data_IF_273360770113
#
_entry.id   IF_273360770113
#
_cell.length_a   1.000
_cell.length_b   1.000
_cell.length_c   1.000
_cell.angle_alpha   90.00
_cell.angle_beta   90.00
_cell.angle_gamma   90.00
#
_symmetry.space_group_name_H-M   'P 1'
#
loop_
_entity.id
_entity.type
_entity.pdbx_description
1 polymer ?
#
# COMPACT_ATOMS: atom_id res chain seq x y z
N UNK A 1 -8.47 -28.68 16.73
CA UNK A 1 -8.30 -27.52 17.37
C UNK A 1 -8.38 -26.51 16.72
N UNK A 2 -9.49 -25.54 17.00
CA UNK A 2 -9.24 -24.59 15.39
C UNK A 2 -9.02 -23.25 16.43
N UNK A 3 -7.90 -22.96 15.49
CA UNK A 3 -6.52 -21.98 16.02
C UNK A 3 -7.15 -20.97 15.34
N UNK A 4 -8.20 -20.11 16.46
CA UNK A 4 -8.79 -18.93 16.22
C UNK A 4 -7.74 -17.73 15.45
N UNK A 5 -7.63 -17.79 14.61
CA UNK A 5 -6.06 -17.00 13.76
C UNK A 5 -6.84 -15.32 14.36
N UNK A 6 -6.48 -14.97 15.52
CA UNK A 6 -6.80 -13.18 15.61
C UNK A 6 -5.43 -12.48 14.13
N UNK A 7 -5.94 -12.12 13.02
CA UNK A 7 -5.26 -11.60 12.10
C UNK A 7 -4.67 -9.84 12.38
N UNK A 8 -3.48 -9.71 12.68
CA UNK A 8 -3.47 -9.14 13.34
C UNK A 8 -3.06 -7.68 12.25
N UNK A 9 -3.69 -6.57 12.47
CA UNK A 9 -4.42 -5.57 11.31
C UNK A 9 -3.01 -4.28 11.84
N UNK A 10 -2.15 -3.55 10.97
CA UNK A 10 -1.82 -2.34 11.27
C UNK A 10 -2.48 -0.73 10.12
N UNK A 11 -2.41 -0.35 10.20
CA UNK A 11 -2.95 1.26 10.06
C UNK A 11 -1.95 2.17 9.91
N UNK A 12 -1.41 2.77 8.68
CA UNK A 12 -0.72 4.35 8.76
C UNK A 12 -1.52 4.83 7.25
N UNK A 13 -1.55 6.16 7.95
CA UNK A 13 -2.00 7.34 6.81
C UNK A 13 -1.29 8.49 6.37
N UNK A 14 -0.90 8.46 4.77
CA UNK A 14 -0.45 9.37 4.10
C UNK A 14 -0.89 10.52 3.55
N UNK A 15 -1.24 11.84 4.21
CA UNK A 15 -1.34 13.06 3.96
C UNK A 15 -0.76 13.32 2.23
N UNK A 16 -1.79 13.77 2.24
CA UNK A 16 -1.88 14.60 1.01
C UNK A 16 -1.87 13.58 -0.61
N UNK A 17 -1.52 13.22 -1.27
CA UNK A 17 -1.95 12.55 -2.48
C UNK A 17 -0.42 12.58 -3.15
N UNK A 18 -0.26 11.38 -3.68
CA UNK A 18 1.03 11.14 -4.99
C UNK A 18 0.56 11.28 -5.75
N UNK A 19 2.12 11.84 -6.80
CA UNK A 19 1.89 11.47 -8.02
C UNK A 19 1.37 10.35 -8.93
N UNK A 20 0.62 10.64 -9.89
CA UNK A 20 0.16 9.72 -10.99
C UNK A 20 1.30 8.77 -11.69
N UNK A 21 0.67 7.55 -12.29
CA UNK A 21 1.64 7.16 -13.42
C UNK A 21 2.03 8.11 -14.49
N UNK A 22 0.77 8.58 -14.96
CA UNK A 22 1.17 9.61 -16.18
C UNK A 22 2.12 10.35 -15.77
N UNK A 23 2.63 10.89 -14.60
CA UNK A 23 3.23 12.09 -13.77
C UNK A 23 4.41 11.76 -14.16
N UNK A 24 4.65 10.17 -13.56
CA UNK A 24 6.33 9.12 -13.80
C UNK A 24 6.50 9.28 -14.58
N UNK A 25 5.57 8.30 -15.49
CA UNK A 25 6.03 8.66 -17.19
C UNK A 25 6.47 9.48 -17.79
N UNK A 26 5.88 10.82 -17.51
CA UNK A 26 6.21 11.82 -18.52
C UNK A 26 7.56 11.96 -17.80
N UNK A 27 7.96 12.18 -16.49
CA UNK A 27 9.18 12.28 -16.00
C UNK A 27 10.38 11.53 -16.53
N UNK A 28 9.96 10.26 -16.47
CA UNK A 28 11.06 9.56 -16.98
C UNK A 28 11.46 10.04 -18.51
N UNK A 29 10.27 10.16 -19.05
CA UNK A 29 10.57 10.32 -20.46
C UNK A 29 11.08 11.82 -20.60
N UNK A 30 11.39 12.74 -19.78
CA UNK A 30 12.17 13.53 -19.99
C UNK A 30 13.36 13.36 -19.77
N UNK A 31 13.89 12.65 -18.10
CA UNK A 31 14.91 12.42 -18.16
C UNK A 31 15.00 11.24 -16.62
N UNK A 32 15.69 10.27 -16.65
CA UNK A 32 15.98 9.13 -16.03
C UNK A 32 15.76 9.42 -14.74
N UNK A 33 16.88 10.49 -14.16
CA UNK A 33 17.22 11.23 -13.11
C UNK A 33 15.86 12.00 -12.34
N UNK A 34 14.93 12.61 -13.25
CA UNK A 34 13.82 13.74 -12.68
C UNK A 34 12.85 12.13 -12.35
N UNK A 35 13.01 11.48 -12.93
CA UNK A 35 12.17 10.18 -12.62
C UNK A 35 12.62 9.44 -11.24
N UNK A 36 13.69 9.37 -11.41
CA UNK A 36 14.33 8.91 -9.93
C UNK A 36 14.51 9.65 -8.78
N UNK A 37 14.87 10.81 -8.83
CA UNK A 37 13.77 11.84 -7.99
C UNK A 37 13.00 11.72 -7.69
N UNK A 38 12.01 11.68 -8.20
CA UNK A 38 10.50 11.64 -8.16
C UNK A 38 9.93 10.90 -7.36
N UNK A 39 10.41 9.43 -7.53
CA UNK A 39 10.38 8.29 -6.75
C UNK A 39 10.94 8.13 -5.74
N UNK A 40 12.12 8.77 -4.99
CA UNK A 40 12.66 9.17 -4.39
C UNK A 40 11.94 9.79 -3.05
N UNK A 41 11.54 11.03 -3.63
CA UNK A 41 10.94 12.11 -2.79
C UNK A 41 9.79 11.51 -2.52
N UNK A 42 8.94 10.58 -3.18
CA UNK A 42 7.77 10.44 -2.68
C UNK A 42 7.92 8.55 -1.37
N UNK A 43 9.01 7.87 -1.73
CA UNK A 43 9.31 6.89 -0.81
C UNK A 43 10.08 7.15 0.70
N UNK A 44 10.45 8.50 0.49
CA UNK A 44 11.46 9.34 1.71
C UNK A 44 10.18 9.63 2.44
N UNK A 45 8.96 10.37 1.96
CA UNK A 45 7.99 11.12 2.80
C UNK A 45 7.11 9.52 3.15
N UNK A 46 6.83 8.65 2.40
CA UNK A 46 5.87 7.55 2.91
C UNK A 46 6.64 6.62 3.76
N UNK A 47 8.28 6.52 3.86
CA UNK A 47 8.84 5.88 4.96
C UNK A 47 8.72 6.83 6.22
N UNK A 48 8.39 8.00 6.04
CA UNK A 48 8.39 8.94 7.19
C UNK A 48 7.46 8.93 7.77
N UNK A 49 6.20 8.39 7.11
CA UNK A 49 4.97 8.30 7.42
C UNK A 49 4.74 7.12 8.53
N UNK A 50 5.52 6.01 8.10
CA UNK A 50 5.65 4.56 8.32
C UNK A 50 6.20 4.86 9.50
N UNK A 51 7.55 5.58 9.67
CA UNK A 51 8.19 5.16 10.94
C UNK A 51 7.72 5.97 12.16
N UNK A 52 6.68 6.47 11.91
CA UNK A 52 5.40 7.58 12.83
C UNK A 52 4.93 6.74 13.44
N UNK A 53 4.14 6.20 12.80
CA UNK A 53 2.76 5.33 13.14
C UNK A 53 3.20 4.07 13.02
N UNK A 54 3.93 3.24 12.71
CA UNK A 54 3.91 1.84 12.86
C UNK A 54 5.11 1.94 13.34
N UNK A 55 5.63 2.28 14.87
CA UNK A 55 6.63 1.94 15.54
C UNK A 55 7.27 0.62 16.13
N UNK A 56 8.40 -0.25 15.86
CA UNK A 56 8.62 -1.11 16.06
C UNK A 56 8.04 -2.37 15.23
N UNK A 57 6.90 -1.98 14.55
CA UNK A 57 6.59 -3.38 13.44
C UNK A 57 7.77 -3.63 12.44
N UNK A 58 7.18 -5.27 12.76
CA UNK A 58 8.08 -5.94 11.67
C UNK A 58 7.26 -6.81 11.43
N UNK A 59 6.75 -7.19 10.23
CA UNK A 59 6.21 -8.19 9.64
C UNK A 59 6.92 -9.46 9.18
N UNK A 60 6.60 -10.46 9.69
CA UNK A 60 7.34 -11.58 8.89
C UNK A 60 6.61 -12.77 8.22
N UNK A 61 5.29 -12.85 8.27
CA UNK A 61 3.93 -13.23 7.81
C UNK A 61 4.24 -12.47 5.99
N UNK A 62 3.05 -13.18 5.51
CA UNK A 62 2.70 -12.70 4.21
C UNK A 62 1.66 -12.01 5.01
N UNK A 63 1.36 -10.35 3.42
CA UNK A 63 0.06 -9.77 4.18
C UNK A 63 -0.71 -9.76 3.00
N UNK A 64 -2.05 -8.96 3.61
CA UNK A 64 -3.03 -8.43 2.29
C UNK A 64 -2.60 -7.09 2.77
N UNK A 65 -2.57 -6.40 1.72
CA UNK A 65 -2.75 -5.13 1.90
C UNK A 65 -4.06 -4.32 1.07
N UNK A 66 -4.71 -3.09 2.20
CA UNK A 66 -5.74 -2.52 1.44
C UNK A 66 -5.47 -1.09 1.32
N UNK A 67 -5.75 -0.51 0.56
CA UNK A 67 -5.57 1.13 0.24
C UNK A 67 -6.68 2.09 -0.32
N UNK A 68 -7.36 2.82 0.69
CA UNK A 68 -8.34 3.52 0.26
C UNK A 68 -7.33 4.96 0.25
N UNK A 69 -8.11 5.31 -0.88
CA UNK A 69 -7.46 7.06 -1.65
C UNK A 69 -8.99 7.67 -1.64
N UNK A 70 -8.37 8.73 -1.15
CA UNK A 70 -9.01 10.22 -0.93
C UNK A 70 -8.58 10.90 -1.95
N UNK A 71 -9.02 11.52 -2.96
CA UNK A 71 -8.66 12.04 -3.53
C UNK A 71 -9.32 13.47 -3.52
N UNK A 72 -8.79 14.58 -4.37
CA UNK A 72 -9.95 16.02 -3.89
C UNK A 72 -10.68 16.32 -4.77
N UNK A 73 -10.52 15.44 -6.17
CA UNK A 73 -11.93 15.27 -7.18
C UNK A 73 -11.71 14.14 -7.62
N UNK A 74 -12.67 13.83 -8.75
CA UNK A 74 -13.01 12.52 -9.81
C UNK A 74 -11.80 12.89 -11.16
N UNK A 75 -10.80 13.88 -11.20
CA UNK A 75 -10.06 13.74 -12.72
C UNK A 75 -9.20 12.49 -12.78
N UNK A 76 -8.66 12.14 -11.86
CA UNK A 76 -7.41 11.04 -12.27
C UNK A 76 -8.07 9.57 -12.17
N UNK A 77 -8.02 8.78 -13.02
CA UNK A 77 -8.03 6.98 -13.31
C UNK A 77 -7.48 6.69 -12.27
N UNK A 78 -8.33 5.57 -11.70
CA UNK A 78 -8.29 4.63 -10.34
C UNK A 78 -6.47 4.10 -11.15
N UNK A 79 -6.71 3.60 -11.92
CA UNK A 79 -4.90 3.04 -12.42
C UNK A 79 -3.86 4.30 -12.16
N UNK A 80 -4.21 5.41 -13.15
CA UNK A 80 -3.36 6.44 -12.22
C UNK A 80 -2.66 6.29 -11.24
N UNK A 81 -3.69 6.95 -10.29
CA UNK A 81 -3.60 6.48 -8.88
C UNK A 81 -2.55 5.44 -7.99
N UNK A 82 -3.23 4.48 -8.59
CA UNK A 82 -2.94 3.18 -7.42
C UNK A 82 -1.27 2.45 -8.29
N UNK A 83 -1.36 2.74 -9.17
CA UNK A 83 -0.24 2.12 -10.19
C UNK A 83 1.25 2.41 -9.44
N UNK A 84 1.34 4.09 -9.21
CA UNK A 84 2.32 4.57 -8.46
C UNK A 84 2.10 4.50 -7.09
N UNK A 85 1.49 4.93 -6.40
CA UNK A 85 1.20 4.26 -5.02
C UNK A 85 1.12 3.31 -4.41
N UNK A 86 0.65 2.30 -5.09
CA UNK A 86 0.67 0.77 -4.80
C UNK A 86 2.60 0.76 -4.35
N UNK A 87 2.97 0.58 -5.57
CA UNK A 87 4.20 0.40 -6.12
C UNK A 87 5.20 1.07 -4.99
N UNK A 88 5.33 2.17 -4.66
CA UNK A 88 6.33 3.22 -3.84
C UNK A 88 6.01 2.62 -2.87
N UNK A 89 4.78 2.42 -1.99
CA UNK A 89 4.36 2.05 -0.27
C UNK A 89 4.83 0.60 -0.09
N UNK A 90 4.65 0.16 -0.96
CA UNK A 90 5.27 -1.51 -0.88
C UNK A 90 7.12 -1.29 -0.95
N UNK A 91 7.72 -0.50 -1.58
CA UNK A 91 8.95 0.02 -1.69
C UNK A 91 9.37 0.08 -0.45
N UNK A 92 8.49 1.31 -0.24
CA UNK A 92 8.51 2.20 1.13
C UNK A 92 8.43 1.71 2.50
N UNK A 93 7.49 -0.07 2.78
CA UNK A 93 7.48 -0.85 3.49
C UNK A 93 8.53 -1.49 3.84
N UNK A 94 8.79 -1.89 2.88
CA UNK A 94 10.49 -2.72 2.75
C UNK A 94 11.71 -1.97 3.19
N UNK A 95 11.91 -0.83 2.53
CA UNK A 95 13.17 -0.38 3.37
C UNK A 95 12.85 0.27 4.70
N UNK A 96 11.77 0.35 5.09
CA UNK A 96 11.08 0.93 5.97
C UNK A 96 11.41 -0.32 7.45
N UNK A 97 11.67 -2.08 6.93
CA UNK A 97 11.92 -2.95 7.71
C UNK A 97 10.68 -3.35 8.27
N UNK A 98 9.45 -2.85 7.65
CA UNK A 98 7.88 -3.42 8.22
C UNK A 98 7.36 -4.49 7.36
N UNK A 99 8.33 -4.97 6.07
CA UNK A 99 8.09 -6.26 6.02
C UNK A 99 9.43 -6.80 4.93
N UNK A 100 9.30 -8.14 5.29
CA UNK A 100 11.30 -8.58 4.15
C UNK A 100 10.85 -8.53 3.27
N UNK A 101 9.97 -8.09 2.47
CA UNK A 101 10.12 -7.93 0.37
C UNK A 101 8.71 -7.94 0.30
N UNK A 102 8.52 -7.05 -0.79
CA UNK A 102 7.54 -6.66 -1.79
C UNK A 102 7.01 -7.44 -2.81
N UNK A 103 7.79 -8.62 -2.83
CA UNK A 103 7.12 -9.79 -3.80
C UNK A 103 6.12 -10.66 -3.66
N UNK A 104 5.22 -11.39 -4.70
CA UNK A 104 4.29 -11.77 -4.25
C UNK A 104 4.24 -12.44 -3.15
N UNK A 105 5.31 -13.71 -2.94
CA UNK A 105 5.58 -14.48 -1.40
C UNK A 105 4.87 -13.55 -0.29
N UNK A 106 5.11 -12.25 0.02
CA UNK A 106 4.70 -11.82 0.96
C UNK A 106 3.61 -10.75 1.02
N UNK A 107 3.51 -10.37 -0.49
CA UNK A 107 2.29 -9.30 -0.85
C UNK A 107 1.49 -10.26 -1.68
N UNK A 108 0.97 -11.27 -1.46
CA UNK A 108 -0.13 -12.27 -2.25
C UNK A 108 -1.14 -11.33 -3.17
N UNK A 109 -1.70 -10.44 -2.40
CA UNK A 109 -2.93 -9.86 -3.07
C UNK A 109 -2.82 -8.23 -2.48
N UNK A 110 -3.27 -7.65 -3.18
CA UNK A 110 -4.01 -6.21 -2.25
C UNK A 110 -4.68 -5.74 -3.47
N UNK A 111 -5.67 -4.62 -2.76
CA UNK A 111 -6.71 -4.06 -3.64
C UNK A 111 -7.29 -2.89 -2.65
N UNK A 112 -7.93 -2.10 -3.36
CA UNK A 112 -8.17 -0.55 -3.06
C UNK A 112 -9.43 -0.31 -3.38
N UNK A 113 -9.83 1.16 -2.80
CA UNK A 113 -11.17 1.70 -3.15
C UNK A 113 -10.60 3.09 -3.77
N UNK A 114 -11.29 4.45 -4.46
CA UNK A 114 -10.99 5.47 -4.46
C UNK A 114 -12.66 5.95 -4.22
N UNK A 115 -12.32 7.35 -3.56
CA UNK A 115 -13.01 8.48 -2.73
C UNK A 115 -12.85 9.76 -2.92
N UNK A 116 -13.78 10.67 -2.85
CA UNK A 116 -13.34 12.00 -3.22
C UNK A 116 -13.48 12.44 -1.34
N UNK A 117 -12.68 13.27 -0.68
CA UNK A 117 -12.39 14.11 0.45
C UNK A 117 -11.38 15.50 -0.26
N UNK A 118 -12.53 16.41 -0.65
CA UNK A 118 -11.83 17.94 -1.41
C UNK A 118 -10.98 17.65 -0.35
N UNK A 119 -11.19 18.43 1.36
CA UNK A 119 -10.67 19.01 1.67
C UNK A 119 -9.67 18.30 3.33
N UNK A 120 -9.58 16.84 2.66
CA UNK A 120 -8.74 16.15 2.66
C UNK A 120 -8.06 14.97 2.40
N UNK A 121 -7.88 15.36 1.06
CA UNK A 121 -7.16 14.34 0.37
C UNK A 121 -5.77 13.62 1.37
N UNK A 122 -5.79 12.00 1.09
CA UNK A 122 -4.99 10.97 1.83
C UNK A 122 -5.34 10.13 1.20
N UNK A 123 -3.78 9.10 1.60
CA UNK A 123 -4.34 7.21 1.47
C UNK A 123 -4.02 7.40 2.28
N UNK A 124 -5.12 6.00 2.54
CA UNK A 124 -4.99 5.60 4.04
C UNK A 124 -4.40 3.43 3.72
N UNK A 125 -3.74 3.00 4.64
CA UNK A 125 -3.51 2.11 4.22
C UNK A 125 -3.61 1.01 5.40
N UNK A 126 -3.88 -0.11 5.12
CA UNK A 126 -4.31 -1.18 5.78
C UNK A 126 -3.60 -2.33 5.45
N UNK A 127 -2.73 -3.33 6.71
CA UNK A 127 -1.83 -4.60 6.36
C UNK A 127 -2.30 -5.37 7.36
N UNK A 128 -3.10 -6.63 6.57
CA UNK A 128 -3.34 -7.53 7.29
C UNK A 128 -2.39 -8.71 7.37
N UNK A 129 -1.92 -9.38 8.30
CA UNK A 129 -1.44 -10.54 8.44
C UNK A 129 -2.18 -11.23 8.14
N UNK A 130 -1.09 -12.35 6.87
CA UNK A 130 -2.37 -13.89 7.07
C UNK A 130 -1.52 -15.21 6.92
N UNK A 131 -2.20 -15.86 7.82
CA UNK A 131 -1.55 -17.19 7.56
C UNK A 131 -0.96 -17.52 6.42
N UNK A 132 0.49 -18.65 6.50
CA UNK A 132 0.51 -19.75 5.07
C UNK A 132 -0.75 -19.97 4.15
N UNK A 133 -1.75 -20.86 4.89
CA UNK A 133 -2.98 -21.16 4.25
C UNK A 133 -3.72 -19.69 3.41
N UNK A 134 -3.96 -19.07 4.28
CA UNK A 134 -4.80 -17.56 3.72
C UNK A 134 -4.04 -16.73 2.51
N UNK A 135 -2.46 -16.86 2.42
CA UNK A 135 -1.76 -16.60 1.42
C UNK A 135 -1.70 -17.39 -0.11
N UNK A 136 -2.57 -18.41 -0.13
CA UNK A 136 -2.64 -19.15 -1.15
C UNK A 136 -4.27 -19.26 -1.37
N UNK A 137 -4.71 -18.54 -0.88
CA UNK A 137 -6.10 -18.46 -1.57
C UNK A 137 -6.48 -17.47 -2.44
N UNK A 138 -7.41 -17.68 -3.54
CA UNK A 138 -7.22 -16.30 -4.35
C UNK A 138 -8.11 -15.31 -3.52
N UNK A 139 -8.09 -13.75 -3.98
CA UNK A 139 -8.73 -12.64 -3.10
C UNK A 139 -9.85 -12.94 -2.57
N UNK A 140 -10.89 -13.44 -3.64
CA UNK A 140 -12.13 -13.44 -3.42
C UNK A 140 -12.22 -14.16 -2.37
N UNK A 141 -11.89 -15.56 -1.87
CA UNK A 141 -12.06 -16.61 -0.91
C UNK A 141 -11.49 -15.68 0.06
N UNK A 142 -10.47 -15.57 -0.23
CA UNK A 142 -9.40 -14.67 1.19
C UNK A 142 -10.54 -13.64 1.82
N UNK A 143 -10.92 -12.59 1.34
CA UNK A 143 -11.82 -11.72 1.83
C UNK A 143 -13.45 -12.49 2.61
N UNK A 144 -13.95 -13.34 2.27
CA UNK A 144 -15.26 -14.30 2.55
C UNK A 144 -14.35 -14.98 3.95
N UNK A 145 -13.18 -15.22 3.84
CA UNK A 145 -12.81 -15.81 4.87
C UNK A 145 -12.59 -15.15 6.41
N UNK A 146 -11.82 -13.47 5.61
CA UNK A 146 -11.72 -12.63 6.70
C UNK A 146 -13.05 -11.87 7.10
N UNK A 147 -14.19 -12.11 6.14
CA UNK A 147 -15.57 -11.70 6.76
C UNK A 147 -16.05 -12.33 7.85
N UNK A 148 -15.33 -13.89 7.94
CA UNK A 148 -16.74 -15.20 8.49
C UNK A 148 -15.76 -15.19 9.98
N UNK A 149 -14.48 -15.48 10.08
CA UNK A 149 -13.45 -15.14 11.07
C UNK A 149 -13.51 -14.60 12.05
#
# INVERSE_FOLDING_TARGET
MWEWVVSMEYKFTIPGRLDGLNDYTAANRTNPRKGGRMKKKSEDSIIWYIRQQLPGVHITDPVLIYYQFYEKDRRRDNDNILSCAAKFVQDSLKKAWVIKDDGQKYIPHFYFDTDVDKDNPRIEVTITELTQAQAKMSLRELLKDLETG
#
